data_IF_375357764864
#
_entry.id   IF_375357764864
#
_cell.length_a   1.000
_cell.length_b   1.000
_cell.length_c   1.000
_cell.angle_alpha   90.00
_cell.angle_beta   90.00
_cell.angle_gamma   90.00
#
_symmetry.space_group_name_H-M   'P 1'
#
loop_
_entity.id
_entity.type
_entity.pdbx_description
1 polymer ?
#
# COMPACT_ATOMS: atom_id res chain seq x y z
N UNK A 1 2.22 -2.68 -17.88
CA UNK A 1 2.34 -2.17 -16.98
C UNK A 1 1.18 -2.14 -15.91
N UNK A 2 -0.25 -2.40 -16.00
CA UNK A 2 -1.10 -2.00 -15.02
C UNK A 2 -1.52 -3.63 -14.68
N UNK A 3 -1.21 -4.70 -15.25
CA UNK A 3 -1.28 -6.55 -14.90
C UNK A 3 0.10 -6.52 -14.06
N UNK A 4 1.11 -5.52 -14.13
CA UNK A 4 1.67 -5.81 -13.40
C UNK A 4 1.74 -5.07 -12.05
N UNK A 5 1.16 -3.83 -12.15
CA UNK A 5 0.79 -3.41 -10.41
C UNK A 5 0.40 -3.70 -9.86
N UNK A 6 -0.85 -4.55 -10.64
CA UNK A 6 -1.97 -5.67 -9.82
C UNK A 6 -1.46 -6.40 -9.27
N UNK A 7 -0.85 -7.39 -9.99
CA UNK A 7 0.31 -8.29 -9.21
C UNK A 7 1.39 -7.95 -8.08
N UNK A 8 1.95 -6.84 -8.00
CA UNK A 8 3.01 -6.30 -7.40
C UNK A 8 2.30 -5.79 -6.00
N UNK A 9 0.76 -5.52 -6.12
CA UNK A 9 0.05 -4.46 -5.11
C UNK A 9 -0.87 -6.07 -4.07
N UNK A 10 -1.29 -6.82 -5.19
CA UNK A 10 -1.73 -7.93 -4.59
C UNK A 10 -0.65 -9.23 -3.60
N UNK A 11 0.49 -9.37 -4.34
CA UNK A 11 1.63 -10.16 -3.47
C UNK A 11 2.10 -9.30 -2.41
N UNK A 12 2.07 -8.20 -2.38
CA UNK A 12 2.54 -6.94 -1.20
C UNK A 12 1.48 -6.98 0.11
N UNK A 13 0.02 -7.09 -0.41
CA UNK A 13 -1.19 -7.18 0.70
C UNK A 13 -0.15 -8.66 0.96
N UNK A 14 -0.38 -9.44 0.14
CA UNK A 14 -0.70 -11.13 0.88
C UNK A 14 0.78 -11.13 2.02
N UNK A 15 1.69 -10.80 1.22
CA UNK A 15 3.28 -11.09 2.21
C UNK A 15 3.01 -10.22 3.64
N UNK A 16 2.48 -9.12 2.97
CA UNK A 16 2.55 -8.30 4.89
C UNK A 16 1.51 -8.71 5.48
N UNK A 17 0.14 -9.40 5.20
CA UNK A 17 -0.58 -10.35 6.09
C UNK A 17 -0.02 -11.24 6.45
N UNK A 18 1.08 -12.09 5.57
CA UNK A 18 1.60 -13.38 6.32
C UNK A 18 2.62 -12.72 7.32
N UNK A 19 2.74 -11.93 7.41
CA UNK A 19 4.18 -11.34 8.39
C UNK A 19 5.40 -11.86 8.05
N UNK A 20 5.95 -12.23 6.50
CA UNK A 20 7.17 -13.04 5.89
C UNK A 20 8.34 -11.80 6.39
N UNK A 21 7.86 -10.98 6.80
CA UNK A 21 8.73 -9.73 6.71
C UNK A 21 7.98 -8.63 5.92
N UNK A 22 8.22 -7.13 6.16
CA UNK A 22 7.63 -6.34 5.75
C UNK A 22 8.59 -5.65 5.10
N UNK A 23 8.29 -4.89 4.02
CA UNK A 23 9.19 -3.89 3.74
C UNK A 23 9.21 -2.20 4.36
N UNK A 24 10.32 -2.00 4.44
CA UNK A 24 10.45 -0.46 4.97
C UNK A 24 9.04 0.26 4.76
N UNK A 25 8.83 0.59 3.81
CA UNK A 25 7.81 0.81 3.40
C UNK A 25 5.82 0.20 3.96
N UNK A 26 6.09 -1.01 4.08
CA UNK A 26 4.92 -1.38 4.26
C UNK A 26 5.00 -1.59 5.51
N UNK A 27 5.56 -1.70 6.12
CA UNK A 27 6.14 -1.99 7.45
C UNK A 27 5.43 -0.32 8.50
N UNK A 28 6.33 0.68 8.17
CA UNK A 28 6.11 1.88 8.16
C UNK A 28 4.41 2.53 8.00
N UNK A 29 3.82 1.81 6.85
CA UNK A 29 2.37 2.01 6.80
C UNK A 29 1.55 1.57 7.53
N UNK A 30 1.88 -0.24 7.71
CA UNK A 30 1.09 -0.89 9.12
C UNK A 30 1.13 -0.14 10.23
N UNK A 31 2.93 0.28 10.99
CA UNK A 31 3.00 1.16 12.32
C UNK A 31 2.44 2.27 12.19
N UNK A 32 1.93 3.13 11.36
CA UNK A 32 1.17 4.20 11.35
C UNK A 32 -0.58 3.81 11.67
N UNK A 33 -0.73 2.60 10.73
CA UNK A 33 -2.24 2.39 10.60
C UNK A 33 -2.45 1.58 11.86
N UNK A 34 -1.56 0.78 12.64
CA UNK A 34 -1.99 0.32 14.46
C UNK A 34 -1.32 1.81 15.28
N UNK A 35 -0.99 2.67 14.92
CA UNK A 35 -1.11 3.15 15.75
C UNK A 35 -2.20 4.98 15.91
N UNK A 36 -2.63 4.99 14.70
CA UNK A 36 -3.66 6.07 14.21
C UNK A 36 -5.45 5.30 14.10
N UNK A 37 -5.27 4.02 13.72
CA UNK A 37 -6.75 3.27 13.47
C UNK A 37 -7.39 3.79 12.02
N UNK A 38 -6.01 4.52 11.06
CA UNK A 38 -6.67 5.12 10.25
C UNK A 38 -6.19 3.78 8.91
N UNK A 39 -7.20 3.94 7.66
CA UNK A 39 -7.39 3.09 6.77
C UNK A 39 -6.25 3.15 6.20
N UNK A 40 -5.38 2.12 5.75
CA UNK A 40 -4.15 1.26 5.06
C UNK A 40 -4.01 2.61 3.70
N UNK A 41 -4.80 2.26 3.18
CA UNK A 41 -5.18 3.23 1.42
C UNK A 41 -4.85 5.02 2.15
N UNK A 42 -5.40 5.73 3.29
CA UNK A 42 -4.75 6.88 3.45
C UNK A 42 -3.23 6.94 4.12
N UNK A 43 -2.64 6.07 4.62
CA UNK A 43 -0.83 6.11 4.99
C UNK A 43 -0.69 5.78 3.88
N UNK A 44 -0.67 4.95 2.71
CA UNK A 44 -0.18 4.56 1.35
C UNK A 44 0.08 5.66 0.92
N UNK A 45 -1.34 6.62 0.58
CA UNK A 45 -1.54 7.83 -0.24
C UNK A 45 -0.46 9.21 0.18
N UNK A 46 -0.57 9.00 1.16
CA UNK A 46 0.52 10.43 2.31
C UNK A 46 1.87 9.82 1.93
N UNK A 47 2.00 8.55 2.12
CA UNK A 47 3.84 7.80 2.09
C UNK A 47 3.66 8.22 0.17
N UNK A 48 3.15 8.03 -0.46
CA UNK A 48 3.32 7.95 -1.63
C UNK A 48 3.52 9.46 -2.43
N UNK A 49 2.58 10.51 -2.16
CA UNK A 49 2.67 11.53 -2.33
C UNK A 49 3.78 12.29 -1.86
N UNK A 50 4.21 11.65 -0.19
CA UNK A 50 5.49 12.57 0.39
C UNK A 50 6.89 12.14 -1.06
N UNK A 51 7.19 10.68 -1.42
CA UNK A 51 8.13 10.31 -1.68
C UNK A 51 8.09 10.67 -3.49
N UNK A 52 6.91 11.51 -3.94
CA UNK A 52 6.92 11.85 -5.23
C UNK A 52 7.11 13.29 -4.79
N UNK A 53 6.70 13.78 -4.05
CA UNK A 53 7.21 15.10 -4.02
C UNK A 53 8.65 15.37 -3.48
N UNK A 54 9.28 14.55 -2.77
CA UNK A 54 10.73 14.58 -2.80
C UNK A 54 11.30 14.25 -3.64
N UNK A 55 11.10 13.17 -4.95
CA UNK A 55 11.37 12.74 -6.17
C UNK A 55 11.37 14.06 -6.88
N UNK A 56 10.22 15.22 -7.07
CA UNK A 56 10.26 16.26 -7.82
C UNK A 56 11.11 16.90 -7.48
N UNK A 57 11.32 16.82 -6.13
CA UNK A 57 12.38 18.50 -5.66
C UNK A 57 13.74 17.89 -6.23
N UNK A 58 14.24 16.27 -6.04
CA UNK A 58 15.23 16.14 -6.71
C UNK A 58 15.92 15.89 -8.03
N UNK A 59 14.51 16.43 -9.21
CA UNK A 59 14.74 16.89 -10.14
C UNK A 59 14.02 15.68 -11.19
N UNK A 60 13.44 14.69 -10.34
CA UNK A 60 12.54 13.50 -11.06
C UNK A 60 11.71 14.66 -12.04
N UNK A 61 10.67 13.59 -13.04
CA UNK A 61 9.81 14.03 -13.56
C UNK A 61 8.74 13.27 -13.58
N UNK A 62 7.28 13.80 -13.14
CA UNK A 62 6.36 13.07 -12.53
C UNK A 62 5.16 12.88 -14.20
N UNK A 63 5.98 11.73 -14.18
CA UNK A 63 4.91 10.61 -15.58
C UNK A 63 3.65 10.32 -15.41
N UNK A 64 2.73 9.99 -16.00
CA UNK A 64 1.44 9.37 -16.00
C UNK A 64 1.32 8.21 -15.29
N UNK A 65 2.59 7.70 -15.68
CA UNK A 65 2.99 6.17 -15.13
C UNK A 65 2.35 6.08 -13.15
N UNK A 66 3.18 7.46 -12.60
CA UNK A 66 3.47 7.33 -11.21
C UNK A 66 2.39 7.33 -10.93
N UNK A 67 1.66 8.47 -11.39
CA UNK A 67 0.20 9.21 -10.91
C UNK A 67 -0.76 7.91 -10.35
N UNK A 68 -1.01 7.19 -11.90
CA UNK A 68 -1.87 5.64 -12.19
C UNK A 68 -1.28 4.79 -11.15
N UNK A 69 -0.14 4.36 -10.97
CA UNK A 69 0.77 3.74 -9.60
C UNK A 69 0.28 3.92 -8.70
N UNK A 70 0.24 5.30 -7.83
CA UNK A 70 0.09 5.47 -6.70
C UNK A 70 -1.82 5.40 -6.28
N UNK A 71 -2.30 5.71 -7.06
CA UNK A 71 -3.95 5.69 -7.11
C UNK A 71 -4.08 3.85 -7.47
N UNK A 72 -3.85 3.29 -8.17
CA UNK A 72 -4.20 2.06 -8.34
C UNK A 72 -3.57 0.67 -7.07
N UNK A 73 -2.39 1.41 -6.39
CA UNK A 73 -1.46 0.50 -5.21
C UNK A 73 -2.05 0.85 -4.11
N UNK A 74 -2.60 2.31 -3.68
CA UNK A 74 -3.60 2.73 -2.38
C UNK A 74 -4.89 1.51 -2.43
N UNK A 75 -5.32 1.64 -3.71
CA UNK A 75 -6.71 1.10 -4.41
C UNK A 75 -6.57 -0.90 -3.49
N UNK A 76 -6.00 -0.92 -4.51
CA UNK A 76 -5.75 -2.54 -4.51
C UNK A 76 -5.68 -3.19 -3.09
N UNK A 77 -4.46 -2.40 -2.50
CA UNK A 77 -3.73 -2.81 -1.15
C UNK A 77 -4.90 -2.99 -0.10
N UNK A 78 -5.78 -1.95 -0.25
CA UNK A 78 -6.94 -1.86 0.86
C UNK A 78 -7.52 -2.74 0.10
N UNK A 79 -8.05 -3.07 -0.78
CA UNK A 79 -9.35 -4.58 -0.73
C UNK A 79 -8.64 -5.94 -0.43
N UNK A 80 -7.40 -6.12 -0.75
CA UNK A 80 -6.41 -7.09 -0.38
C UNK A 80 -6.35 -7.20 1.56
N UNK A 81 -6.30 -6.07 1.51
CA UNK A 81 -6.27 -5.83 3.96
C UNK A 81 -7.50 -6.00 3.80
N UNK A 82 -8.46 -5.76 3.17
CA UNK A 82 -10.15 -5.26 4.32
C UNK A 82 -10.48 -7.13 3.91
N UNK A 83 -10.00 -7.70 2.60
CA UNK A 83 -10.77 -8.98 2.22
C UNK A 83 -9.78 -10.21 3.12
N UNK A 84 -8.75 -10.00 3.67
CA UNK A 84 -7.62 -10.62 4.42
C UNK A 84 -8.38 -10.20 5.64
N UNK A 85 -8.39 -9.49 6.63
CA UNK A 85 -9.08 -8.86 7.43
C UNK A 85 -10.41 -9.60 7.65
N UNK A 86 -11.37 -9.57 6.74
CA UNK A 86 -12.91 -10.17 7.13
C UNK A 86 -12.58 -11.39 6.92
N UNK A 87 -12.02 -12.12 5.96
CA UNK A 87 -11.65 -13.98 6.41
C UNK A 87 -11.12 -14.23 7.30
N UNK A 88 -10.50 -13.50 7.88
CA UNK A 88 -9.71 -14.16 9.57
C UNK A 88 -10.60 -14.07 10.65
N UNK A 89 -11.71 -12.72 10.63
CA UNK A 89 -12.70 -12.08 11.59
C UNK A 89 -13.93 -13.82 11.27
N UNK A 90 -13.84 -14.36 9.88
CA UNK A 90 -15.07 -15.31 10.05
C UNK A 90 -14.20 -16.76 10.45
N UNK A 91 -12.84 -16.97 10.55
CA UNK A 91 -12.64 -18.29 11.25
C UNK A 91 -12.52 -18.06 12.68
N UNK A 92 -12.52 -16.87 12.84
CA UNK A 92 -12.53 -17.00 14.61
C UNK A 92 -14.16 -16.84 15.43
N UNK A 93 -15.01 -17.26 14.67
CA UNK A 93 -16.64 -17.75 15.15
C UNK A 93 -16.41 -18.80 14.86
#
# INVERSE_FOLDING_TARGET
MVLGIILLAVGSGVYSYADIGRGSYEALTFALESRNHWQTRYVRMVLDIACVTIGLFLGGTIGACTVVTILISGIVLQQVVDTLKNRVHADMR
#
